data_IF_659966807620
#
_entry.id   IF_659966807620
#
_cell.length_a   1.000
_cell.length_b   1.000
_cell.length_c   1.000
_cell.angle_alpha   90.00
_cell.angle_beta   90.00
_cell.angle_gamma   90.00
#
_symmetry.space_group_name_H-M   'P 1'
#
loop_
_entity.id
_entity.type
_entity.pdbx_description
1 polymer ?
#
# COMPACT_ATOMS: atom_id res chain seq x y z
N UNK A 1 -26.84 -11.19 -20.63
CA UNK A 1 -25.63 -11.38 -18.87
C UNK A 1 -24.87 -10.27 -19.32
N UNK A 2 -25.18 -9.28 -18.54
CA UNK A 2 -23.70 -8.02 -18.04
C UNK A 2 -23.05 -8.18 -17.25
N UNK A 3 -21.71 -8.24 -17.09
CA UNK A 3 -20.97 -8.12 -15.70
C UNK A 3 -19.59 -8.27 -15.11
N UNK A 4 -18.95 -9.37 -16.37
CA UNK A 4 -17.39 -9.49 -15.86
C UNK A 4 -16.77 -8.22 -16.46
N UNK A 5 -16.75 -7.48 -15.68
CA UNK A 5 -16.07 -6.01 -15.81
C UNK A 5 -14.32 -6.41 -15.98
N UNK A 6 -13.44 -6.86 -17.06
CA UNK A 6 -12.27 -6.86 -17.27
C UNK A 6 -11.49 -6.08 -16.32
N UNK A 7 -11.26 -7.30 -15.01
CA UNK A 7 -9.96 -6.37 -14.01
C UNK A 7 -8.88 -6.56 -14.60
N UNK A 8 -8.22 -5.51 -15.32
CA UNK A 8 -7.17 -5.07 -15.44
C UNK A 8 -5.83 -5.78 -14.75
N UNK A 9 -4.95 -6.58 -15.83
CA UNK A 9 -3.70 -6.85 -15.36
C UNK A 9 -3.17 -5.90 -13.92
N UNK A 10 -3.14 -4.64 -14.34
CA UNK A 10 -2.56 -3.75 -13.60
C UNK A 10 -3.43 -3.67 -12.63
N UNK A 11 -5.07 -3.53 -12.10
CA UNK A 11 -5.52 -3.12 -11.36
C UNK A 11 -5.15 -4.62 -10.24
N UNK A 12 -5.17 -5.84 -10.42
CA UNK A 12 -4.74 -6.55 -9.87
C UNK A 12 -3.67 -6.95 -9.12
N UNK A 13 -2.60 -6.38 -9.83
CA UNK A 13 -1.22 -6.43 -9.71
C UNK A 13 -0.90 -5.19 -8.34
N UNK A 14 -1.67 -3.86 -8.50
CA UNK A 14 -1.94 -3.11 -7.92
C UNK A 14 -2.48 -3.56 -5.98
N UNK A 15 -3.65 -4.32 -6.43
CA UNK A 15 -4.52 -4.68 -5.11
C UNK A 15 -3.92 -6.10 -4.64
N UNK A 16 -3.01 -6.82 -5.45
CA UNK A 16 -2.08 -7.25 -4.55
C UNK A 16 -0.58 -7.37 -3.98
N UNK A 17 -0.09 -5.70 -4.12
CA UNK A 17 1.09 -5.51 -3.75
C UNK A 17 0.73 -4.66 -2.24
N UNK A 18 -0.86 -4.34 -2.13
CA UNK A 18 -1.31 -3.71 -0.89
C UNK A 18 -1.31 -4.74 -0.29
N UNK A 19 -1.77 -5.86 -0.39
CA UNK A 19 -1.53 -7.01 0.39
C UNK A 19 0.11 -7.30 1.43
N UNK A 20 0.60 -6.93 0.54
CA UNK A 20 2.09 -7.37 1.19
C UNK A 20 2.26 -6.44 2.17
N UNK A 21 1.69 -4.99 2.33
CA UNK A 21 2.37 -4.22 3.18
C UNK A 21 2.31 -4.79 4.55
N UNK A 22 3.35 -4.38 5.53
CA UNK A 22 3.52 -4.98 7.20
C UNK A 22 1.56 -4.78 7.69
N UNK A 23 1.52 -5.41 8.54
CA UNK A 23 0.34 -5.33 9.30
C UNK A 23 0.00 -4.27 10.32
N UNK A 24 1.54 -3.74 10.74
CA UNK A 24 1.23 -2.49 11.47
C UNK A 24 0.73 -1.57 10.57
N UNK A 25 1.08 -1.17 9.11
CA UNK A 25 0.79 -0.19 8.15
C UNK A 25 -0.36 -0.31 7.88
N UNK A 26 -1.07 -1.76 7.49
CA UNK A 26 -2.21 -1.94 7.24
C UNK A 26 -3.22 -1.16 8.55
N UNK A 27 -3.23 -1.86 9.63
CA UNK A 27 -4.00 -1.03 10.90
C UNK A 27 -3.83 0.40 11.38
N UNK A 28 -2.89 0.89 11.05
CA UNK A 28 -2.86 1.99 10.98
C UNK A 28 -3.57 2.95 10.04
N UNK A 29 -3.51 2.82 8.70
CA UNK A 29 -4.79 2.92 7.73
C UNK A 29 -6.05 2.95 8.43
N UNK A 30 -6.29 1.92 8.54
CA UNK A 30 -7.41 1.67 8.73
C UNK A 30 -8.19 1.83 10.15
N UNK A 31 -7.07 2.37 11.24
CA UNK A 31 -7.23 3.63 12.37
C UNK A 31 -7.44 5.27 12.11
N UNK A 32 -6.88 5.32 10.70
CA UNK A 32 -6.47 6.70 10.24
C UNK A 32 -5.47 7.33 10.97
N UNK A 33 -4.49 6.40 11.49
CA UNK A 33 -3.73 6.76 12.03
C UNK A 33 -1.79 7.09 11.16
N UNK A 34 -2.41 6.50 9.81
CA UNK A 34 -1.42 7.02 8.45
C UNK A 34 -0.18 8.15 9.07
N UNK A 35 0.69 7.93 9.12
CA UNK A 35 2.14 8.64 8.70
C UNK A 35 1.63 9.93 7.79
N UNK A 36 1.94 11.39 8.56
CA UNK A 36 1.88 12.71 7.64
C UNK A 36 3.11 12.59 6.53
N UNK A 37 1.83 13.11 5.66
CA UNK A 37 2.65 12.81 4.50
C UNK A 37 2.68 11.60 3.28
N UNK A 38 2.19 10.52 4.38
CA UNK A 38 1.47 8.75 3.65
C UNK A 38 0.55 9.47 2.39
N UNK A 39 0.49 8.65 1.20
CA UNK A 39 -0.20 9.20 0.41
C UNK A 39 -0.36 7.28 -0.13
N UNK A 40 -1.35 7.53 -1.36
CA UNK A 40 -1.49 6.41 -2.50
C UNK A 40 -0.59 6.46 -3.56
N UNK A 41 0.21 7.34 -3.57
CA UNK A 41 1.20 7.57 -4.43
C UNK A 41 2.84 7.04 -3.94
N UNK A 42 2.76 7.21 -2.82
CA UNK A 42 3.98 6.41 -1.71
C UNK A 42 3.97 5.25 -2.03
N UNK A 43 2.62 4.50 -1.40
CA UNK A 43 2.17 2.93 -1.39
C UNK A 43 2.51 2.71 -2.78
N UNK A 44 2.26 3.32 -3.60
CA UNK A 44 2.65 2.77 -5.39
C UNK A 44 3.56 2.81 -5.80
N UNK A 45 4.81 3.53 -5.27
CA UNK A 45 6.52 2.99 -5.56
C UNK A 45 6.95 1.50 -4.90
N UNK A 46 7.86 1.09 -5.71
CA UNK A 46 8.81 -0.12 -4.93
C UNK A 46 8.98 -0.39 -3.58
N UNK A 47 8.36 -0.71 -2.84
CA UNK A 47 8.57 -1.15 -1.40
C UNK A 47 9.51 -2.62 -0.87
N UNK A 48 10.21 -2.64 -0.01
CA UNK A 48 10.80 -3.55 0.78
C UNK A 48 9.99 -5.04 0.88
N UNK A 49 10.22 -5.67 0.54
CA UNK A 49 9.06 -7.17 1.17
C UNK A 49 9.76 -7.15 2.34
N UNK A 50 10.77 -7.12 3.09
CA UNK A 50 10.90 -6.81 4.47
C UNK A 50 10.03 -5.81 5.46
N UNK A 51 9.27 -6.07 6.01
CA UNK A 51 8.04 -5.13 6.67
C UNK A 51 8.80 -4.11 7.82
N UNK A 52 10.16 -4.42 8.56
CA UNK A 52 10.83 -3.48 8.87
C UNK A 52 11.34 -2.47 8.47
N UNK A 53 12.08 -2.66 6.98
CA UNK A 53 11.80 -1.79 5.94
C UNK A 53 10.89 -0.73 5.37
N UNK A 54 9.62 -1.37 5.51
CA UNK A 54 8.86 -0.84 4.54
C UNK A 54 8.21 0.43 5.55
N UNK A 55 8.37 0.12 6.93
CA UNK A 55 7.37 1.30 8.08
C UNK A 55 8.53 2.31 7.96
N UNK A 56 10.03 2.44 7.77
CA UNK A 56 10.70 3.16 8.00
C UNK A 56 11.00 3.56 6.41
N UNK A 57 10.59 3.04 5.25
CA UNK A 57 10.76 3.90 4.15
C UNK A 57 9.37 4.97 4.50
N UNK A 58 8.68 4.57 4.97
CA UNK A 58 7.09 5.19 4.94
C UNK A 58 7.48 6.55 6.02
N UNK A 59 8.14 6.57 7.25
CA UNK A 59 8.01 7.29 7.60
C UNK A 59 9.52 8.53 7.25
N UNK A 60 10.05 7.54 6.24
CA UNK A 60 11.09 8.66 5.70
C UNK A 60 10.69 9.59 4.48
N UNK A 61 9.74 9.05 4.19
CA UNK A 61 8.79 9.63 3.03
C UNK A 61 7.67 10.48 3.56
N UNK A 62 7.58 10.52 4.96
CA UNK A 62 6.79 11.50 5.30
C UNK A 62 7.40 12.97 5.42
N UNK A 63 8.69 12.81 5.84
CA UNK A 63 9.48 14.06 5.89
C UNK A 63 9.98 14.65 4.77
#
# INVERSE_FOLDING_TARGET
>A
MQGARYCTLTYLARLLRLTLLAPDIIEAILDGREPDGMSLETLRKPMSMVWKEQCKMLVESAV
#
